data_IF_335153621224
#
_entry.id   IF_335153621224
#
_cell.length_a   1.000
_cell.length_b   1.000
_cell.length_c   1.000
_cell.angle_alpha   90.00
_cell.angle_beta   90.00
_cell.angle_gamma   90.00
#
_symmetry.space_group_name_H-M   'P 1'
#
loop_
_entity.id
_entity.type
_entity.pdbx_description
1 polymer ?
#
# COMPACT_ATOMS: atom_id res chain seq x y z
N UNK A 1 -5.06 0.71 10.90
CA UNK A 1 -4.49 0.29 9.99
C UNK A 1 -4.20 1.30 9.10
N UNK A 2 -3.38 1.37 8.45
CA UNK A 2 -2.70 2.46 7.42
C UNK A 2 -2.47 1.94 6.08
N UNK A 3 -2.97 3.16 5.26
CA UNK A 3 -2.75 3.27 3.59
C UNK A 3 -2.10 4.41 3.04
N UNK A 4 -1.18 4.61 2.38
CA UNK A 4 -0.87 5.16 1.18
C UNK A 4 -1.31 5.16 -0.03
N UNK A 5 -1.71 6.50 0.12
CA UNK A 5 -2.77 6.85 -1.18
C UNK A 5 -1.80 8.12 -2.38
N UNK A 6 -1.52 8.00 -3.69
CA UNK A 6 -0.94 8.49 -4.27
C UNK A 6 -1.50 9.12 -5.43
N UNK A 7 -1.77 10.21 -5.67
CA UNK A 7 -2.54 10.90 -6.86
C UNK A 7 -3.76 11.88 -6.22
N UNK A 8 -3.59 11.92 -5.14
CA UNK A 8 -4.76 13.08 -4.45
C UNK A 8 -3.84 14.51 -5.05
N UNK A 9 -4.50 15.36 -6.27
CA UNK A 9 -3.78 16.70 -5.94
C UNK A 9 -3.77 17.77 -4.54
N UNK A 10 -2.16 18.19 -4.67
CA UNK A 10 -1.66 19.06 -3.43
C UNK A 10 -2.56 20.79 -4.00
N UNK A 11 -2.82 21.45 -2.57
CA UNK A 11 -3.46 22.54 -3.11
C UNK A 11 -2.03 23.68 -3.65
N UNK A 12 -2.03 24.13 -4.21
CA UNK A 12 -1.98 25.36 -5.46
C UNK A 12 -1.27 26.64 -4.33
N UNK A 13 -2.34 26.90 -3.44
CA UNK A 13 -1.93 28.46 -3.00
C UNK A 13 -1.79 27.99 -1.07
N UNK A 14 -2.01 29.12 -0.65
CA UNK A 14 -0.91 29.29 0.54
C UNK A 14 -2.25 28.41 1.86
N UNK A 15 -3.49 28.37 1.61
CA UNK A 15 -4.17 27.82 2.57
C UNK A 15 -4.06 26.49 3.02
N UNK A 16 -4.51 26.72 4.23
CA UNK A 16 -4.42 25.46 5.22
C UNK A 16 -5.01 23.81 3.98
N UNK A 17 -4.54 23.21 3.41
CA UNK A 17 -4.60 21.85 2.95
C UNK A 17 -5.75 21.43 3.80
N UNK A 18 -6.93 20.81 3.54
CA UNK A 18 -7.74 19.89 3.96
C UNK A 18 -7.85 18.39 3.26
N UNK A 19 -6.57 17.86 3.96
CA UNK A 19 -6.52 16.30 2.91
C UNK A 19 -7.44 15.67 2.87
N UNK A 20 -8.38 15.66 4.31
CA UNK A 20 -9.34 14.80 4.40
C UNK A 20 -10.70 14.91 3.61
N UNK A 21 -10.81 16.31 3.66
CA UNK A 21 -12.11 16.42 2.81
C UNK A 21 -11.89 15.97 1.22
N UNK A 22 -10.79 16.27 0.75
CA UNK A 22 -10.24 15.37 -0.82
C UNK A 22 -10.45 14.37 -0.78
N UNK A 23 -10.06 13.29 -0.02
CA UNK A 23 -10.07 12.10 0.22
C UNK A 23 -11.52 11.54 -0.16
N UNK A 24 -12.72 12.12 0.72
CA UNK A 24 -14.07 12.26 1.10
C UNK A 24 -14.59 12.42 -0.25
N UNK A 25 -14.31 14.00 -0.78
CA UNK A 25 -14.61 13.90 -2.40
C UNK A 25 -14.69 13.29 -3.44
N UNK A 26 -12.96 12.86 -3.25
CA UNK A 26 -12.61 11.76 -4.98
C UNK A 26 -13.19 9.88 -3.71
N UNK A 27 -13.30 9.72 -2.81
CA UNK A 27 -14.22 8.85 -2.14
C UNK A 27 -15.82 8.93 -2.99
N UNK A 28 -16.17 9.70 -2.85
CA UNK A 28 -17.63 10.22 -3.47
C UNK A 28 -17.75 9.77 -4.92
N UNK A 29 -17.02 10.65 -5.93
CA UNK A 29 -16.91 10.52 -6.75
C UNK A 29 -16.13 8.97 -7.62
N UNK A 30 -16.35 8.02 -6.78
CA UNK A 30 -16.19 6.76 -7.06
C UNK A 30 -17.27 5.73 -6.26
N UNK A 31 -18.35 6.26 -5.97
CA UNK A 31 -19.39 5.83 -5.26
C UNK A 31 -18.77 4.87 -3.71
N UNK A 32 -17.82 5.30 -3.56
CA UNK A 32 -17.08 4.67 -2.06
C UNK A 32 -17.68 5.13 -0.99
N UNK A 33 -18.32 4.64 0.30
CA UNK A 33 -19.22 4.91 1.62
C UNK A 33 -17.71 5.01 2.35
N UNK A 34 -16.95 6.26 2.33
CA UNK A 34 -16.07 6.71 3.46
C UNK A 34 -16.30 7.84 3.74
N UNK A 35 -16.67 7.82 5.07
CA UNK A 35 -16.92 8.88 6.19
C UNK A 35 -15.86 9.23 6.83
N UNK A 36 -15.91 10.37 7.65
CA UNK A 36 -14.66 11.58 8.70
C UNK A 36 -14.79 10.04 9.49
N UNK A 37 -15.63 9.57 10.14
CA UNK A 37 -15.07 8.84 11.40
C UNK A 37 -14.30 7.39 11.06
N UNK A 38 -14.09 6.98 9.73
CA UNK A 38 -13.87 5.88 9.11
C UNK A 38 -12.29 6.31 9.68
N UNK A 39 -11.60 7.51 9.51
CA UNK A 39 -10.15 7.97 9.44
C UNK A 39 -10.24 8.42 10.92
N UNK A 40 -8.96 8.05 11.24
CA UNK A 40 -8.30 8.49 12.80
C UNK A 40 -7.12 9.67 12.03
N UNK A 41 -6.39 9.44 11.53
CA UNK A 41 -5.26 10.15 10.83
C UNK A 41 -5.14 10.40 9.63
N UNK A 42 -4.90 11.72 8.86
CA UNK A 42 -4.35 11.67 7.42
C UNK A 42 -3.50 12.49 6.98
N UNK A 43 -2.61 12.64 6.83
CA UNK A 43 -1.65 13.65 6.49
C UNK A 43 -0.63 13.47 5.30
N UNK A 44 -0.14 14.69 4.86
CA UNK A 44 1.00 14.20 3.27
C UNK A 44 1.98 13.33 3.78
N UNK A 45 2.89 12.86 3.27
CA UNK A 45 4.18 12.42 3.13
C UNK A 45 5.12 13.48 2.32
N UNK A 46 6.32 14.01 3.29
CA UNK A 46 7.17 14.12 2.54
C UNK A 46 6.85 16.22 2.55
N UNK A 47 8.33 16.60 1.77
CA UNK A 47 8.01 18.16 1.55
C UNK A 47 7.31 18.23 0.02
N UNK A 48 6.83 19.59 0.16
CA UNK A 48 5.84 20.16 -0.77
C UNK A 48 6.96 20.23 -2.16
N UNK A 49 6.34 19.48 -3.39
CA UNK A 49 7.66 19.58 -4.84
C UNK A 49 7.04 19.79 -5.71
N UNK A 50 7.96 20.79 -6.62
CA UNK A 50 7.26 21.51 -7.63
C UNK A 50 6.81 20.52 -8.89
N UNK A 51 5.39 20.21 -9.47
CA UNK A 51 4.71 19.08 -10.44
C UNK A 51 4.60 17.79 -10.26
N UNK A 52 4.87 17.30 -8.47
CA UNK A 52 4.24 16.12 -7.96
C UNK A 52 3.59 16.28 -6.71
N UNK A 53 2.64 15.83 -6.74
CA UNK A 53 1.29 15.66 -5.94
C UNK A 53 2.24 14.56 -4.64
N UNK A 54 2.13 15.08 -3.61
CA UNK A 54 2.55 14.43 -2.09
C UNK A 54 1.77 13.08 -1.82
N UNK A 55 2.28 11.94 -1.69
CA UNK A 55 1.51 10.66 -1.18
C UNK A 55 1.05 11.31 0.01
N UNK A 56 0.02 10.44 0.44
CA UNK A 56 -1.14 10.88 1.73
C UNK A 56 -1.06 9.45 2.67
N UNK A 57 -0.47 9.59 3.51
CA UNK A 57 -0.62 8.55 4.86
C UNK A 57 -2.24 8.44 5.35
N UNK A 58 -2.86 7.58 5.16
CA UNK A 58 -4.16 7.73 6.21
C UNK A 58 -4.59 6.34 6.93
N UNK A 59 -4.61 6.28 8.61
CA UNK A 59 -4.97 5.87 9.35
C UNK A 59 -6.53 5.75 9.51
N UNK A 60 -7.02 4.59 9.29
CA UNK A 60 -8.39 4.15 9.70
C UNK A 60 -8.73 3.47 11.24
N UNK A 61 -10.12 3.60 11.43
CA UNK A 61 -10.48 3.88 12.71
C UNK A 61 -10.90 2.05 12.87
N UNK A 62 -11.40 1.71 11.75
CA UNK A 62 -11.12 -0.14 12.07
C UNK A 62 -11.21 -0.57 10.23
N UNK A 63 -10.80 -2.02 10.45
CA UNK A 63 -10.30 -2.72 9.17
C UNK A 63 -11.27 -2.66 8.17
N UNK A 64 -12.42 -2.81 8.36
CA UNK A 64 -13.79 -2.69 7.39
C UNK A 64 -13.39 -1.37 6.32
N UNK A 65 -13.38 -0.16 7.06
CA UNK A 65 -13.21 1.14 6.24
C UNK A 65 -11.99 0.82 5.35
N UNK A 66 -10.42 0.63 5.89
CA UNK A 66 -9.52 0.17 4.94
C UNK A 66 -9.38 -0.61 3.83
N UNK A 67 -10.50 -1.89 4.71
CA UNK A 67 -10.51 -3.19 3.38
C UNK A 67 -11.25 -2.24 2.07
N UNK A 68 -12.18 -1.72 2.53
CA UNK A 68 -13.41 -0.91 1.39
C UNK A 68 -12.37 0.32 0.69
N UNK A 69 -11.87 1.10 1.22
CA UNK A 69 -10.53 1.70 0.26
C UNK A 69 -9.84 1.02 -0.81
N UNK A 70 -9.07 -0.07 0.29
CA UNK A 70 -8.55 -0.80 -0.71
C UNK A 70 -8.67 -1.57 -1.62
N UNK A 71 -9.49 -2.20 -1.69
CA UNK A 71 -10.55 -2.65 -2.63
C UNK A 71 -10.58 -1.86 -3.79
N UNK A 72 -10.47 -0.63 -3.59
CA UNK A 72 -11.39 0.37 -4.73
C UNK A 72 -9.74 0.18 -5.53
N UNK A 73 -9.02 0.13 -5.03
CA UNK A 73 -7.55 -0.20 -6.05
C UNK A 73 -7.66 -0.51 -7.42
N UNK A 74 -8.92 -1.50 -7.63
CA UNK A 74 -9.03 -2.47 -8.80
C UNK A 74 -9.75 -1.16 -9.92
N UNK A 75 -10.32 -0.40 -8.81
CA UNK A 75 -11.47 0.54 -10.02
C UNK A 75 -11.08 1.99 -9.85
N UNK A 76 -9.54 2.49 -9.33
CA UNK A 76 -9.04 3.59 -9.88
C UNK A 76 -8.59 3.38 -11.39
N UNK A 77 -9.23 3.95 -12.32
CA UNK A 77 -8.85 4.97 -13.58
C UNK A 77 -7.74 5.68 -13.55
N UNK A 78 -6.81 5.96 -14.33
CA UNK A 78 -5.70 7.00 -14.57
C UNK A 78 -5.59 7.96 -13.16
N UNK A 79 -4.72 7.84 -11.86
CA UNK A 79 -4.48 9.26 -11.21
C UNK A 79 -4.73 9.17 -9.83
N UNK A 80 -5.32 7.83 -9.29
CA UNK A 80 -5.55 7.47 -7.94
C UNK A 80 -4.55 6.14 -7.62
N UNK A 81 -3.69 5.48 -6.76
CA UNK A 81 -3.33 4.65 -6.70
C UNK A 81 -3.28 4.39 -5.29
N UNK A 82 -3.43 3.33 -3.97
CA UNK A 82 -4.01 2.94 -3.22
C UNK A 82 -3.14 1.69 -2.95
N UNK A 83 -2.27 1.77 -1.49
CA UNK A 83 -1.29 0.04 -1.63
C UNK A 83 -1.17 0.34 -0.03
N UNK A 84 -0.86 -0.63 0.51
CA UNK A 84 -0.48 -0.82 2.04
C UNK A 84 0.60 -0.15 2.76
N UNK A 85 0.64 0.56 3.41
CA UNK A 85 1.74 1.56 4.33
C UNK A 85 2.60 0.52 4.96
N UNK A 86 3.82 0.53 4.37
CA UNK A 86 4.80 -0.28 5.19
C UNK A 86 6.11 0.40 5.86
N UNK A 87 6.22 -0.12 7.40
CA UNK A 87 7.51 0.20 7.95
C UNK A 87 8.75 -0.14 7.29
N UNK A 88 10.02 0.79 7.78
CA UNK A 88 11.36 0.35 7.03
C UNK A 88 11.39 -1.13 6.64
N UNK A 89 11.51 -1.55 7.48
CA UNK A 89 12.00 -3.40 7.34
C UNK A 89 10.79 -3.89 6.89
N UNK A 90 9.67 -3.61 6.85
CA UNK A 90 8.54 -4.43 5.65
C UNK A 90 8.70 -3.38 4.18
N UNK A 91 9.46 -2.64 4.08
CA UNK A 91 9.55 -2.40 2.86
C UNK A 91 10.38 -2.70 2.28
N UNK A 92 11.80 -2.81 3.45
CA UNK A 92 12.92 -3.52 2.49
C UNK A 92 12.80 -5.01 2.67
N UNK A 93 11.94 -5.95 3.43
CA UNK A 93 11.30 -7.01 2.77
C UNK A 93 10.06 -7.28 1.75
N UNK A 94 10.10 -6.59 1.08
CA UNK A 94 9.20 -6.44 0.05
C UNK A 94 9.92 -5.93 -0.86
N UNK A 95 10.94 -5.40 -0.74
CA UNK A 95 12.13 -4.80 -1.80
C UNK A 95 12.76 -6.42 -2.36
N UNK A 96 13.02 -7.16 -0.90
CA UNK A 96 13.73 -8.39 -1.29
C UNK A 96 13.42 -9.49 -1.89
N UNK A 97 11.65 -9.95 -1.63
CA UNK A 97 10.73 -10.24 -2.09
C UNK A 97 10.30 -10.27 -3.61
N UNK A 98 10.40 -9.02 -4.52
CA UNK A 98 10.56 -8.52 -5.38
C UNK A 98 11.77 -8.97 -6.67
N UNK A 99 13.19 -9.02 -5.44
CA UNK A 99 14.52 -9.40 -5.87
C UNK A 99 14.17 -10.81 -6.05
N UNK A 100 13.97 -11.74 -5.37
CA UNK A 100 13.82 -13.40 -5.60
C UNK A 100 12.40 -13.48 -6.57
N UNK A 101 11.71 -12.68 -7.04
CA UNK A 101 10.70 -13.07 -7.54
C UNK A 101 11.33 -12.63 -9.75
N UNK A 102 12.67 -12.01 -9.54
CA UNK A 102 12.81 -11.38 -10.94
C UNK A 102 14.18 -12.29 -11.03
N UNK A 103 14.69 -13.23 -9.71
CA UNK A 103 15.48 -14.18 -9.78
C UNK A 103 14.91 -15.71 -9.96
N UNK A 104 13.48 -15.62 -10.46
CA UNK A 104 12.73 -16.49 -10.70
C UNK A 104 12.77 -17.92 -9.22
N UNK A 105 13.41 -17.24 -8.16
CA UNK A 105 12.79 -18.32 -6.90
C UNK A 105 11.55 -17.74 -6.94
N UNK A 106 10.49 -16.72 -6.66
CA UNK A 106 9.13 -16.90 -6.10
C UNK A 106 8.64 -16.64 -7.72
N UNK A 107 7.52 -17.74 -7.98
CA UNK A 107 6.79 -17.06 -8.86
C UNK A 107 5.62 -15.84 -8.82
N UNK A 108 5.21 -15.64 -7.48
CA UNK A 108 4.93 -14.42 -7.25
C UNK A 108 5.52 -13.68 -5.19
N UNK A 109 4.46 -12.20 -5.54
CA UNK A 109 4.94 -11.76 -4.24
C UNK A 109 4.30 -10.75 -4.30
N UNK A 110 3.46 -10.37 -3.31
CA UNK A 110 2.74 -9.28 -2.91
C UNK A 110 2.40 -8.97 -1.61
N UNK A 111 1.85 -7.56 -1.55
CA UNK A 111 1.68 -7.54 0.13
C UNK A 111 0.49 -7.16 1.28
N UNK A 112 -0.40 -7.45 1.68
CA UNK A 112 -1.75 -7.64 2.03
C UNK A 112 -1.77 -7.44 3.79
N UNK A 113 -2.25 -6.65 4.31
CA UNK A 113 -2.48 -5.94 5.53
C UNK A 113 -1.26 -6.01 6.24
N UNK A 114 -0.47 -5.35 4.81
CA UNK A 114 1.04 -4.18 5.39
C UNK A 114 2.07 -6.40 5.62
N UNK A 115 1.73 -7.43 5.61
CA UNK A 115 2.44 -8.52 5.41
C UNK A 115 2.89 -8.98 4.15
N UNK A 116 3.69 -9.34 4.03
CA UNK A 116 4.94 -9.48 2.82
C UNK A 116 4.31 -11.34 2.24
N UNK A 117 4.21 -11.50 1.56
CA UNK A 117 4.02 -13.25 0.67
C UNK A 117 4.36 -13.21 -0.50
N UNK A 118 4.93 -14.48 -0.84
CA UNK A 118 5.42 -15.37 -2.04
C UNK A 118 4.43 -16.71 -2.00
N UNK A 119 4.64 -16.75 -3.19
CA UNK A 119 4.18 -18.17 -4.03
C UNK A 119 5.67 -18.55 -4.59
N UNK A 120 6.16 -20.24 -3.89
CA UNK A 120 7.10 -20.70 -4.84
C UNK A 120 6.31 -22.10 -4.77
N UNK A 121 7.17 -22.98 -5.85
CA UNK A 121 7.16 -24.41 -6.25
C UNK A 121 7.79 -25.18 -4.83
N UNK A 122 7.20 -25.96 -4.31
CA UNK A 122 7.87 -26.77 -3.00
C UNK A 122 7.82 -28.09 -3.76
N UNK A 123 8.43 -29.19 -3.80
CA UNK A 123 8.08 -30.63 -4.16
C UNK A 123 7.38 -30.77 -5.23
N UNK A 124 7.10 -30.08 -6.16
CA UNK A 124 6.79 -30.28 -7.23
C UNK A 124 5.04 -29.04 -7.41
N UNK A 125 5.04 -28.45 -5.99
CA UNK A 125 3.19 -27.79 -5.47
C UNK A 125 3.65 -26.07 -5.30
N UNK A 126 2.24 -25.70 -5.60
CA UNK A 126 2.86 -24.56 -5.06
C UNK A 126 1.91 -24.21 -3.86
N UNK A 127 3.05 -23.30 -3.28
CA UNK A 127 2.79 -22.93 -1.95
C UNK A 127 2.82 -21.55 -1.55
N UNK A 128 1.83 -21.05 -0.57
CA UNK A 128 2.48 -19.54 -0.01
C UNK A 128 3.60 -19.63 0.78
N UNK A 129 4.04 -18.67 1.01
CA UNK A 129 4.81 -18.32 2.07
C UNK A 129 4.71 -17.24 2.68
N UNK A 130 4.96 -16.83 4.16
CA UNK A 130 5.25 -15.37 4.40
C UNK A 130 6.41 -14.96 4.92
N UNK A 131 6.60 -13.96 4.24
CA UNK A 131 8.29 -13.50 4.40
C UNK A 131 7.94 -12.35 5.93
N UNK A 132 8.26 -13.31 6.43
CA UNK A 132 8.19 -12.80 7.87
C UNK A 132 10.22 -11.42 8.64
N UNK A 133 11.15 -12.08 7.76
CA UNK A 133 12.29 -11.69 8.59
C UNK A 133 13.51 -12.04 6.92
N UNK A 134 14.98 -11.09 7.47
CA UNK A 134 15.57 -11.81 6.25
C UNK A 134 16.07 -12.82 6.68
N UNK A 135 16.15 -13.73 7.30
CA UNK A 135 16.35 -15.34 7.34
C UNK A 135 15.35 -16.29 6.57
N UNK A 136 13.72 -15.95 6.42
CA UNK A 136 13.56 -16.44 5.60
C UNK A 136 13.62 -15.73 3.77
N UNK A 137 14.21 -14.68 3.79
CA UNK A 137 14.46 -14.16 2.38
C UNK A 137 15.67 -15.47 2.10
N UNK A 138 16.51 -15.21 2.83
CA UNK A 138 17.76 -16.44 2.60
C UNK A 138 17.67 -17.21 2.46
N UNK A 139 17.03 -18.02 3.06
CA UNK A 139 16.48 -19.48 3.06
C UNK A 139 15.64 -19.68 1.47
N UNK A 140 14.44 -18.67 0.89
CA UNK A 140 14.02 -18.94 -0.21
C UNK A 140 15.43 -18.78 -1.35
N UNK A 141 16.20 -17.87 -0.89
CA UNK A 141 17.62 -17.52 -1.89
C UNK A 141 18.42 -18.51 -2.31
N UNK A 142 18.56 -19.50 -1.25
CA UNK A 142 19.62 -20.34 -1.05
C UNK A 142 18.87 -21.65 -1.49
N UNK A 143 17.52 -21.68 -1.74
CA UNK A 143 16.78 -22.59 -2.37
C UNK A 143 16.57 -23.42 -0.95
N UNK A 144 15.68 -23.45 -0.09
CA UNK A 144 15.19 -24.93 0.75
C UNK A 144 14.97 -26.42 0.07
#
# INVERSE_FOLDING_TARGET
MMLEISGLPDDTGDAKENVEQKLLDKARKLNLQLNSCDIDRIHRLGPKSSGKNRRVIVKFTNSKARQRVFNTRKFFGKGLFVQDSLTPFRSQLSFEARALKRDHKLLSTWVAGGNIYGLMVLNGHERKVQIKDLDAIDAIRNGV
#
